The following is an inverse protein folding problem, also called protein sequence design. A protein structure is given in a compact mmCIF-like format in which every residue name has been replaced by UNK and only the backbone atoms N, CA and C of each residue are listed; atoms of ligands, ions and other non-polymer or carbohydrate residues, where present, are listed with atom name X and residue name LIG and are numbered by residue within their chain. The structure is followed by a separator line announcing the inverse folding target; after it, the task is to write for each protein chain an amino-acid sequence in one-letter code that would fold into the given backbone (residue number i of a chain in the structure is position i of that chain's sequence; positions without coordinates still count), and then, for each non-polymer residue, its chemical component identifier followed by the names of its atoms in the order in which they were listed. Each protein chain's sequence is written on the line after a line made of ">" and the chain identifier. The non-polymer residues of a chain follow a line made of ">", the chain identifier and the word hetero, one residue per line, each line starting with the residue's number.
data_IF_563190830280
#
_entry.id   IF_563190830280
#
_cell.length_a   1.000
_cell.length_b   1.000
_cell.length_c   1.000
_cell.angle_alpha   90.00
_cell.angle_beta   90.00
_cell.angle_gamma   90.00
#
_symmetry.space_group_name_H-M   'P 1'
#
loop_
_entity.id
_entity.type
_entity.pdbx_description
1 polymer ?
#
# COMPACT_ATOMS: atom_id res chain seq x y z
N UNK A 1 11.05 -25.15 0.02
CA UNK A 1 10.01 -24.99 1.94
C UNK A 1 9.98 -22.96 1.36
N UNK A 2 8.51 -22.77 0.63
CA UNK A 2 8.13 -21.35 1.15
C UNK A 2 7.56 -21.75 2.58
N UNK A 3 8.47 -20.70 3.17
CA UNK A 3 7.81 -20.54 4.73
C UNK A 3 6.24 -19.76 4.79
N UNK A 4 5.38 -19.66 5.35
CA UNK A 4 3.96 -18.74 5.22
C UNK A 4 4.28 -17.54 5.77
N UNK A 5 4.50 -16.34 4.86
CA UNK A 5 4.80 -15.19 5.38
C UNK A 5 4.45 -14.94 6.68
N UNK A 6 4.67 -13.59 7.71
CA UNK A 6 4.98 -13.20 9.24
C UNK A 6 3.82 -12.48 8.46
N UNK A 7 2.89 -11.60 9.55
CA UNK A 7 2.15 -10.44 9.50
C UNK A 7 3.00 -9.54 9.42
N UNK A 8 3.75 -9.53 9.81
CA UNK A 8 5.06 -8.59 9.84
C UNK A 8 5.79 -8.13 8.34
N UNK A 9 6.00 -9.22 7.55
CA UNK A 9 6.29 -9.50 6.19
C UNK A 9 5.34 -8.67 5.28
N UNK A 10 3.71 -9.01 5.95
CA UNK A 10 2.74 -8.34 4.72
C UNK A 10 3.03 -6.48 5.33
N UNK A 11 2.92 -6.25 6.61
CA UNK A 11 3.26 -4.98 7.17
C UNK A 11 4.27 -4.14 6.63
N UNK A 12 5.32 -4.49 6.34
CA UNK A 12 6.41 -3.78 5.62
C UNK A 12 6.29 -3.89 4.08
N UNK A 13 5.21 -4.59 3.34
CA UNK A 13 4.84 -4.81 2.00
C UNK A 13 3.68 -3.44 1.52
N UNK A 14 2.66 -3.41 3.09
CA UNK A 14 1.74 -2.02 2.44
C UNK A 14 2.54 -0.35 2.73
N UNK A 15 3.87 -0.94 3.20
CA UNK A 15 4.53 0.38 2.91
C UNK A 15 3.67 1.47 3.80
N UNK A 16 3.94 1.05 4.99
CA UNK A 16 2.47 2.41 6.02
C UNK A 16 2.95 3.43 5.73
N UNK A 17 4.33 3.81 5.62
CA UNK A 17 5.06 5.44 5.40
C UNK A 17 4.43 6.09 4.30
N UNK A 18 4.09 5.32 3.37
CA UNK A 18 3.36 6.46 1.84
C UNK A 18 1.73 6.65 2.25
N UNK A 19 1.42 5.90 3.28
CA UNK A 19 -0.27 6.66 3.60
C UNK A 19 -0.35 7.64 4.14
N UNK A 20 0.26 8.57 4.30
CA UNK A 20 0.25 10.01 5.01
C UNK A 20 0.36 10.67 3.60
N UNK A 21 0.99 10.41 2.59
CA UNK A 21 1.14 11.06 1.43
C UNK A 21 -0.45 11.26 0.96
N UNK A 22 -1.30 9.46 0.35
CA UNK A 22 -2.55 9.59 -0.31
C UNK A 22 -3.51 9.85 0.96
N UNK A 23 -3.26 10.11 2.02
CA UNK A 23 -4.41 10.66 3.38
C UNK A 23 -4.24 12.17 3.13
N UNK A 24 -3.42 13.28 2.93
CA UNK A 24 -3.14 14.23 2.80
C UNK A 24 -4.73 15.07 1.52
N UNK A 25 -4.93 13.96 0.27
CA UNK A 25 -5.73 14.51 -0.41
C UNK A 25 -7.20 14.34 0.10
N UNK A 26 -7.36 13.35 0.57
CA UNK A 26 -8.82 12.92 1.73
C UNK A 26 -8.83 14.00 2.83
N UNK A 27 -8.19 14.28 3.31
CA UNK A 27 -7.90 15.22 4.40
C UNK A 27 -8.48 16.56 3.82
N UNK A 28 -7.55 17.26 3.08
CA UNK A 28 -7.85 18.18 2.67
C UNK A 28 -9.15 18.32 2.43
N UNK A 29 -9.83 17.38 1.19
CA UNK A 29 -11.34 17.83 0.83
C UNK A 29 -12.30 17.83 1.86
N UNK A 30 -12.01 16.76 2.60
CA UNK A 30 -13.01 16.73 4.13
C UNK A 30 -13.10 18.30 4.74
N UNK A 31 -11.38 18.66 4.79
CA UNK A 31 -11.81 19.82 5.80
C UNK A 31 -12.45 20.82 4.70
N UNK A 32 -12.25 20.77 3.29
CA UNK A 32 -13.22 22.06 2.34
C UNK A 32 -14.94 21.66 3.16
N UNK A 33 -14.93 20.32 2.78
CA UNK A 33 -16.29 20.51 2.83
C UNK A 33 -16.85 20.11 4.49
N UNK A 34 -16.02 20.42 5.09
CA UNK A 34 -16.52 20.58 6.68
C UNK A 34 -16.59 21.77 6.87
N UNK A 35 -15.65 22.74 5.86
CA UNK A 35 -15.53 24.23 6.30
C UNK A 35 -16.98 25.07 5.27
N UNK A 36 -17.73 23.94 4.27
CA UNK A 36 -18.52 24.64 4.15
C UNK A 36 -20.31 24.31 4.47
N UNK A 37 -19.85 23.86 5.64
CA UNK A 37 -20.90 23.26 6.08
C UNK A 37 -21.60 21.69 5.81
N UNK A 38 -21.26 21.22 4.20
CA UNK A 38 -21.63 20.39 3.23
C UNK A 38 -20.85 19.05 3.25
N UNK A 39 -21.00 18.70 4.59
CA UNK A 39 -20.15 17.27 4.64
C UNK A 39 -21.00 15.88 5.24
N UNK A 40 -20.51 14.81 4.53
CA UNK A 40 -20.83 13.04 5.25
C UNK A 40 -19.91 12.85 6.28
N UNK A 41 -19.83 12.36 7.32
CA UNK A 41 -18.75 11.22 7.64
C UNK A 41 -19.14 10.23 7.24
N UNK A 42 -19.66 9.34 7.08
CA UNK A 42 -20.08 8.77 6.28
C UNK A 42 -19.18 8.74 4.88
N UNK A 43 -19.18 9.13 4.47
CA UNK A 43 -18.31 9.47 2.86
C UNK A 43 -17.01 9.70 3.28
N UNK A 44 -17.18 10.49 4.29
CA UNK A 44 -15.35 11.09 4.81
C UNK A 44 -14.62 9.64 5.32
N UNK A 45 -15.12 8.69 6.40
CA UNK A 45 -14.95 7.34 6.91
C UNK A 45 -14.93 6.47 5.38
N UNK A 46 -15.90 6.13 4.45
CA UNK A 46 -15.49 5.74 3.25
C UNK A 46 -14.38 6.18 2.54
N UNK A 47 -14.47 7.27 2.23
CA UNK A 47 -12.97 8.00 1.51
C UNK A 47 -11.33 7.64 1.96
N UNK A 48 -11.52 8.25 3.02
CA UNK A 48 -10.34 7.51 4.49
C UNK A 48 -9.58 5.95 4.34
N UNK A 49 -11.18 5.07 4.42
CA UNK A 49 -10.71 3.59 4.25
C UNK A 49 -10.47 2.92 2.76
N UNK A 50 -11.15 3.20 1.81
CA UNK A 50 -10.97 3.13 0.65
C UNK A 50 -9.43 3.40 0.06
N UNK A 51 -8.83 4.92 0.43
CA UNK A 51 -7.88 5.29 -0.16
C UNK A 51 -6.50 4.74 0.59
N UNK A 52 -6.74 4.09 1.77
CA UNK A 52 -6.13 2.98 2.77
C UNK A 52 -5.70 2.37 1.87
N UNK A 53 -7.02 1.64 1.29
CA UNK A 53 -6.89 0.09 0.91
C UNK A 53 -6.14 -0.02 -0.91
N UNK A 54 -6.80 0.99 -1.33
CA UNK A 54 -5.79 1.48 -2.60
C UNK A 54 -4.99 2.00 -2.49
N UNK A 55 -4.08 1.81 -1.93
CA UNK A 55 -2.86 2.98 -1.56
C UNK A 55 -1.89 1.17 -1.46
N UNK A 56 -2.31 0.54 -0.79
CA UNK A 56 -1.91 -0.96 0.15
C UNK A 56 -2.05 -1.80 -1.41
N UNK A 57 -3.04 -2.02 -1.94
CA UNK A 57 -3.48 -2.40 -3.36
C UNK A 57 -2.04 -1.70 -4.43
N UNK A 58 -1.57 -0.90 -4.42
CA UNK A 58 -0.91 -0.32 -5.43
C UNK A 58 0.46 -0.47 -5.05
N UNK A 59 0.71 -0.66 -4.08
CA UNK A 59 1.83 -0.96 -3.09
C UNK A 59 2.18 -2.58 -3.55
N UNK A 60 1.55 -3.40 -3.52
CA UNK A 60 1.41 -4.53 -2.77
C UNK A 60 1.85 -4.91 -4.99
N UNK A 61 0.75 -4.56 -5.88
CA UNK A 61 0.60 -4.61 -7.02
C UNK A 61 2.30 -3.91 -7.61
N UNK A 62 2.72 -2.99 -7.53
CA UNK A 62 4.15 -2.23 -7.81
C UNK A 62 5.10 -3.10 -7.37
N UNK A 63 5.37 -4.20 -6.27
CA UNK A 63 5.72 -5.13 -5.73
C UNK A 63 6.46 -5.88 -6.64
N UNK A 64 4.94 -6.87 -6.90
CA UNK A 64 4.59 -8.05 -7.78
C UNK A 64 5.41 -7.53 -9.44
N UNK A 65 5.04 -6.30 -10.09
CA UNK A 65 5.36 -5.85 -10.80
C UNK A 65 6.83 -5.54 -10.97
N UNK A 66 7.00 -5.13 -10.47
CA UNK A 66 8.79 -4.86 -10.28
C UNK A 66 9.59 -6.50 -9.98
N UNK A 67 9.26 -7.18 -9.47
CA UNK A 67 9.63 -8.36 -9.41
C UNK A 67 9.81 -9.03 -10.64
N UNK A 68 8.10 -9.20 -11.56
CA UNK A 68 8.17 -9.71 -12.47
C UNK A 68 9.27 -9.25 -13.74
N UNK A 69 9.16 -8.10 -13.69
CA UNK A 69 9.91 -7.15 -15.23
C UNK A 69 11.46 -6.96 -14.73
N UNK A 70 11.71 -8.20 -13.63
CA UNK A 70 13.71 -7.78 -13.25
C UNK A 70 13.70 -6.55 -12.56
N UNK A 71 13.02 -5.64 -12.35
CA UNK A 71 13.48 -4.38 -11.99
C UNK A 71 14.01 -4.03 -10.37
N UNK A 72 13.70 -5.01 -9.58
CA UNK A 72 14.31 -5.43 -8.43
C UNK A 72 15.18 -6.50 -8.50
N UNK A 73 16.58 -5.95 -8.86
CA UNK A 73 17.95 -6.46 -8.91
C UNK A 73 18.63 -6.06 -7.43
N UNK A 74 19.63 -7.12 -6.97
CA UNK A 74 20.93 -6.73 -6.05
C UNK A 74 21.23 -5.38 -5.91
N UNK A 75 21.44 -4.47 -7.15
CA UNK A 75 21.31 -2.89 -7.09
C UNK A 75 20.79 -1.99 -6.61
N UNK A 76 19.82 -2.26 -6.53
CA UNK A 76 18.36 -1.49 -6.03
C UNK A 76 18.97 -0.89 -4.57
N UNK A 77 18.86 0.77 -4.70
CA UNK A 77 19.01 1.95 -3.88
C UNK A 77 17.58 2.03 -2.90
N UNK A 78 17.29 1.04 -2.06
CA UNK A 78 16.16 1.11 -1.42
C UNK A 78 15.36 0.17 -0.83
N UNK A 79 14.94 0.09 0.71
CA UNK A 79 14.54 -0.93 1.54
C UNK A 79 14.55 -2.57 0.23
N UNK A 80 14.26 -3.72 0.57
CA UNK A 80 14.19 -4.86 0.09
C UNK A 80 13.23 -4.89 0.04
N UNK A 81 12.30 -5.49 -1.16
CA UNK A 81 11.08 -5.88 -1.28
C UNK A 81 10.60 -7.47 -1.08
N UNK A 82 9.51 -7.54 -0.62
CA UNK A 82 8.72 -8.08 -0.16
C UNK A 82 9.16 -9.94 -1.13
N UNK A 83 8.53 -9.61 -2.28
CA UNK A 83 8.84 -10.59 -3.10
C UNK A 83 10.30 -10.63 -3.48
N UNK A 84 11.44 -9.83 -4.00
CA UNK A 84 12.51 -10.14 -4.09
C UNK A 84 12.92 -10.57 -2.93
N UNK A 85 13.08 -10.42 -1.45
CA UNK A 85 13.93 -10.83 -0.39
C UNK A 85 13.26 -12.76 0.15
N UNK A 86 12.30 -13.28 -0.93
CA UNK A 86 11.44 -14.08 -0.70
C UNK A 86 10.91 -14.51 0.59
N UNK A 87 10.87 -13.22 1.18
CA UNK A 87 9.38 -12.99 2.38
C UNK A 87 8.00 -13.47 2.19
N UNK A 88 8.01 -13.36 1.20
CA UNK A 88 6.43 -13.35 0.53
C UNK A 88 6.57 -13.91 -1.15
N UNK A 89 6.42 -15.36 -1.39
CA UNK A 89 6.08 -15.64 -2.44
C UNK A 89 5.48 -15.26 -4.04
N UNK A 90 6.04 -14.66 -5.26
CA UNK A 90 5.37 -13.77 -6.37
C UNK A 90 3.82 -14.47 -6.62
N UNK A 91 3.64 -16.23 -5.93
CA UNK A 91 1.91 -16.49 -5.90
C UNK A 91 1.20 -16.23 -4.63
N UNK A 92 1.75 -15.85 -3.86
CA UNK A 92 1.00 -15.37 -2.40
C UNK A 92 0.59 -13.57 -2.82
N UNK A 93 1.55 -12.59 -3.36
CA UNK A 93 1.77 -11.87 -3.93
C UNK A 93 0.64 -11.01 -4.80
N UNK A 94 0.32 -12.41 -5.52
CA UNK A 94 -0.56 -12.22 -6.97
C UNK A 94 -2.11 -12.21 -6.40
N UNK A 95 -2.05 -13.24 -5.18
CA UNK A 95 -3.49 -13.45 -4.72
C UNK A 95 -3.96 -12.41 -3.44
N UNK A 96 -3.13 -11.11 -3.19
CA UNK A 96 -3.31 -11.02 -1.93
C UNK A 96 -4.46 -9.51 -1.99
#
# INVERSE_FOLDING_TARGET
>A
MTKSPSLSSWIKAFRLRTLPLALSCIIMGSGLAIYMGSYSWTVILLAVLTTILLQILSNLANDYGDFQKGTDNVHRLGPERAVQSGEISARQMKTA
#
